data_IF_134195577450
#
_entry.id   IF_134195577450
#
_cell.length_a   1.000
_cell.length_b   1.000
_cell.length_c   1.000
_cell.angle_alpha   90.00
_cell.angle_beta   90.00
_cell.angle_gamma   90.00
#
_symmetry.space_group_name_H-M   'P 1'
#
loop_
_entity.id
_entity.type
_entity.pdbx_description
1 polymer ?
#
# COMPACT_ATOMS: atom_id res chain seq x y z
N UNK A 1 52.09 48.19 20.08
CA UNK A 1 51.39 49.25 19.82
C UNK A 1 49.62 49.62 19.17
N UNK A 2 49.73 49.14 17.88
CA UNK A 2 48.75 49.02 17.38
C UNK A 2 48.15 47.79 16.74
N UNK A 3 48.39 46.66 17.27
CA UNK A 3 48.45 45.32 17.29
C UNK A 3 47.60 44.60 18.32
N UNK A 4 48.10 45.15 19.91
CA UNK A 4 47.32 44.87 20.88
C UNK A 4 45.90 45.47 21.06
N UNK A 5 45.80 46.52 20.11
CA UNK A 5 44.58 47.17 19.72
C UNK A 5 43.54 46.16 19.22
N UNK A 6 44.13 45.43 17.80
CA UNK A 6 42.95 45.11 17.22
C UNK A 6 42.51 43.97 17.93
N UNK A 7 43.61 43.10 18.56
CA UNK A 7 43.25 41.43 19.53
C UNK A 7 42.16 41.63 20.50
N UNK A 8 41.92 42.81 20.86
CA UNK A 8 40.76 43.32 21.82
C UNK A 8 39.67 43.75 21.36
N UNK A 9 39.96 43.92 19.98
CA UNK A 9 38.17 44.69 19.70
C UNK A 9 37.77 42.80 18.91
N UNK A 10 38.85 42.34 18.47
CA UNK A 10 38.07 40.88 18.11
C UNK A 10 37.88 40.13 18.86
N UNK A 11 38.11 39.97 20.16
CA UNK A 11 37.85 39.24 21.67
C UNK A 11 36.89 39.70 21.73
N UNK A 12 36.02 40.92 21.80
CA UNK A 12 35.10 41.61 22.00
C UNK A 12 34.29 40.81 21.07
N UNK A 13 33.74 41.25 19.68
CA UNK A 13 33.46 40.64 19.17
C UNK A 13 32.58 39.19 18.92
N UNK A 14 33.79 38.67 19.29
CA UNK A 14 33.98 36.81 19.17
C UNK A 14 32.08 36.31 20.55
N UNK A 15 33.01 36.93 21.78
CA UNK A 15 31.68 36.94 22.58
C UNK A 15 30.87 37.45 22.56
N UNK A 16 30.26 38.41 21.76
CA UNK A 16 29.03 39.04 21.39
C UNK A 16 28.20 37.67 20.34
N UNK A 17 29.01 37.45 19.50
CA UNK A 17 28.61 36.35 18.37
C UNK A 17 28.70 35.17 19.50
N UNK A 18 29.21 34.61 20.20
CA UNK A 18 29.01 33.53 21.11
C UNK A 18 27.63 33.35 21.93
N UNK A 19 26.80 34.28 22.32
CA UNK A 19 25.92 34.92 22.99
C UNK A 19 24.82 34.76 22.15
N UNK A 20 25.14 35.25 21.04
CA UNK A 20 23.90 35.06 19.85
C UNK A 20 23.85 33.87 19.81
N UNK A 21 24.97 32.95 19.40
CA UNK A 21 24.89 31.70 18.79
C UNK A 21 24.40 31.01 20.34
N UNK A 22 24.51 30.55 21.11
CA UNK A 22 23.86 30.37 22.30
C UNK A 22 22.20 30.63 22.68
N UNK A 23 22.04 32.31 21.85
CA UNK A 23 20.35 31.95 21.63
C UNK A 23 19.70 31.48 21.07
N UNK A 24 20.48 30.93 20.09
CA UNK A 24 19.88 30.33 18.61
C UNK A 24 19.96 28.57 19.23
N UNK A 25 20.80 28.54 19.88
CA UNK A 25 20.84 27.23 20.48
C UNK A 25 19.78 26.89 21.32
N UNK A 26 19.67 27.87 22.44
CA UNK A 26 18.52 27.93 23.49
C UNK A 26 17.39 27.69 22.84
N UNK A 27 16.96 29.08 21.60
CA UNK A 27 15.72 28.72 21.13
C UNK A 27 15.15 27.36 19.90
N UNK A 28 16.12 26.78 19.56
CA UNK A 28 16.51 25.45 18.78
C UNK A 28 15.57 24.40 19.41
N UNK A 29 16.29 24.24 20.92
CA UNK A 29 15.98 23.22 22.01
C UNK A 29 14.88 23.60 22.75
N UNK A 30 14.33 24.69 22.67
CA UNK A 30 13.05 25.03 22.90
C UNK A 30 12.02 24.71 21.64
N UNK A 31 12.30 24.64 20.43
CA UNK A 31 11.71 24.26 19.71
C UNK A 31 11.35 22.75 18.95
N UNK A 32 12.70 22.55 19.46
CA UNK A 32 12.17 21.02 19.26
C UNK A 32 11.61 20.24 21.04
N UNK A 33 11.71 20.68 22.09
CA UNK A 33 10.83 20.38 22.86
C UNK A 33 9.42 20.44 22.90
N UNK A 34 9.09 21.58 22.03
CA UNK A 34 7.73 21.84 21.54
C UNK A 34 7.27 20.48 20.74
N UNK A 35 8.19 20.52 19.78
CA UNK A 35 7.86 19.53 18.23
C UNK A 35 7.98 18.41 19.52
N UNK A 36 8.60 17.90 20.26
CA UNK A 36 8.38 16.97 20.65
C UNK A 36 7.37 16.25 21.71
N UNK A 37 6.89 17.13 21.66
CA UNK A 37 5.48 17.47 22.97
C UNK A 37 4.14 17.53 21.66
N UNK A 38 4.60 17.38 20.63
CA UNK A 38 3.34 17.31 19.27
C UNK A 38 3.29 16.36 18.78
N UNK A 39 4.68 15.81 18.63
CA UNK A 39 5.11 14.26 17.35
C UNK A 39 4.94 13.19 18.33
N UNK A 40 3.98 12.28 18.32
CA UNK A 40 3.73 11.50 18.14
C UNK A 40 4.47 9.74 17.67
N UNK A 41 5.18 9.28 18.41
CA UNK A 41 6.19 8.53 17.51
C UNK A 41 5.28 6.99 17.38
N UNK A 42 4.52 6.95 16.34
CA UNK A 42 4.14 5.59 16.20
C UNK A 42 5.08 4.23 15.58
N UNK A 43 5.18 3.28 16.46
CA UNK A 43 6.15 2.19 16.14
C UNK A 43 5.12 1.27 15.43
N UNK A 44 5.85 1.47 14.03
CA UNK A 44 5.17 0.64 12.74
C UNK A 44 5.74 -1.09 13.26
N UNK A 45 5.17 -1.80 13.17
CA UNK A 45 5.68 -3.60 13.25
C UNK A 45 5.55 -3.71 11.76
N UNK A 46 6.63 -4.31 11.03
CA UNK A 46 6.88 -5.27 9.88
C UNK A 46 5.86 -5.30 9.37
N UNK A 47 4.70 -6.23 9.51
CA UNK A 47 3.12 -6.63 8.70
C UNK A 47 2.86 -5.15 8.46
N UNK A 48 2.62 -4.22 8.73
CA UNK A 48 1.87 -2.69 8.71
C UNK A 48 2.91 -1.42 8.45
N UNK A 49 3.48 -1.51 7.55
CA UNK A 49 4.81 -0.33 7.48
C UNK A 49 4.63 0.60 7.06
N UNK A 50 3.07 0.85 6.78
CA UNK A 50 2.24 2.36 6.49
C UNK A 50 1.45 2.65 7.43
N UNK A 51 1.26 3.88 8.06
CA UNK A 51 0.20 4.29 8.40
C UNK A 51 -0.23 5.56 8.29
N UNK A 52 -1.43 5.87 7.69
CA UNK A 52 -1.87 7.50 6.98
C UNK A 52 -1.96 7.87 7.98
N UNK A 53 -1.19 9.23 7.64
CA UNK A 53 -1.11 10.50 9.12
C UNK A 53 -2.53 10.92 9.19
N UNK A 54 -3.42 10.95 7.69
CA UNK A 54 -4.70 11.47 8.04
C UNK A 54 -5.30 10.70 9.31
N UNK A 55 -5.56 9.30 8.58
CA UNK A 55 -6.36 8.15 9.57
C UNK A 55 -6.08 8.29 10.45
N UNK A 56 -4.84 8.32 10.98
CA UNK A 56 -4.43 8.61 12.66
C UNK A 56 -4.94 9.74 13.14
N UNK A 57 -4.85 10.63 12.79
CA UNK A 57 -5.72 11.62 12.94
C UNK A 57 -6.79 11.88 13.59
N UNK A 58 -7.69 11.27 12.32
CA UNK A 58 -9.16 10.97 12.53
C UNK A 58 -9.27 9.78 14.12
N UNK A 59 -8.35 9.08 14.40
CA UNK A 59 -8.46 8.62 15.66
C UNK A 59 -8.08 9.12 16.70
N UNK A 60 -7.19 9.71 16.57
CA UNK A 60 -7.16 10.38 17.49
C UNK A 60 -7.59 11.42 17.92
N UNK A 61 -8.11 11.95 17.09
CA UNK A 61 -9.53 12.87 17.41
C UNK A 61 -10.59 11.90 17.92
N UNK A 62 -10.93 11.52 17.09
CA UNK A 62 -12.13 10.04 18.09
C UNK A 62 -12.01 9.80 19.38
N UNK A 63 -11.04 9.02 19.48
CA UNK A 63 -9.65 8.64 20.91
C UNK A 63 -10.50 10.20 21.90
N UNK A 64 -9.81 10.90 21.68
CA UNK A 64 -10.38 12.01 22.61
C UNK A 64 -11.81 12.59 22.90
N UNK A 65 -12.42 12.56 22.13
CA UNK A 65 -14.02 13.00 21.96
C UNK A 65 -14.43 12.04 23.03
N UNK A 66 -14.06 10.20 23.08
CA UNK A 66 -14.82 9.24 23.54
C UNK A 66 -14.31 9.88 24.61
N UNK A 67 -12.70 9.93 25.43
CA UNK A 67 -11.93 10.10 26.80
C UNK A 67 -12.82 10.81 27.62
N UNK A 68 -13.55 12.59 26.49
CA UNK A 68 -14.34 13.11 27.24
C UNK A 68 -15.42 12.91 27.21
N UNK A 69 -16.49 12.28 26.34
CA UNK A 69 -17.72 11.27 26.77
C UNK A 69 -17.92 10.32 27.79
N UNK A 70 -17.18 9.71 28.66
CA UNK A 70 -16.85 9.00 29.02
C UNK A 70 -17.26 9.45 30.80
N UNK A 71 -16.29 10.59 30.68
CA UNK A 71 -16.46 11.42 31.72
C UNK A 71 -17.92 12.37 31.78
N UNK A 72 -18.82 12.76 30.60
CA UNK A 72 -19.42 13.32 30.18
C UNK A 72 -20.69 12.36 30.13
N UNK A 73 -21.18 11.43 29.98
CA UNK A 73 -22.20 10.28 29.96
C UNK A 73 -23.71 10.98 29.48
N UNK A 74 -23.81 12.15 29.84
CA UNK A 74 -25.49 12.02 29.18
C UNK A 74 -25.32 13.50 28.64
N UNK A 75 -23.90 13.75 27.94
CA UNK A 75 -24.35 15.11 26.83
C UNK A 75 -24.01 14.00 25.81
N UNK A 76 -25.39 14.65 24.89
CA UNK A 76 -25.36 13.70 23.63
C UNK A 76 -24.89 14.67 22.44
N UNK A 77 -24.80 15.57 22.45
CA UNK A 77 -23.62 16.70 21.51
C UNK A 77 -22.45 15.72 21.26
N UNK A 78 -22.03 15.12 22.30
CA UNK A 78 -20.59 14.39 22.10
C UNK A 78 -20.38 13.44 21.48
N UNK A 79 -22.43 12.55 21.73
CA UNK A 79 -22.19 11.03 21.22
C UNK A 79 -22.56 11.39 19.10
N UNK A 80 -23.47 12.89 19.02
CA UNK A 80 -23.39 13.19 17.84
C UNK A 80 -22.01 12.96 16.79
N UNK A 81 -21.07 14.57 17.41
CA UNK A 81 -20.01 14.26 16.99
C UNK A 81 -18.75 13.13 16.80
N UNK A 82 -18.68 11.94 17.77
CA UNK A 82 -18.16 10.91 17.80
C UNK A 82 -18.77 10.13 16.68
N UNK A 83 -20.01 10.14 16.46
CA UNK A 83 -20.84 8.87 15.27
C UNK A 83 -20.52 9.71 14.23
N UNK A 84 -20.58 10.56 13.73
CA UNK A 84 -20.00 11.49 12.41
C UNK A 84 -18.50 11.55 11.90
N UNK A 85 -17.83 11.26 13.28
CA UNK A 85 -16.43 11.09 12.76
C UNK A 85 -16.14 9.77 12.53
N UNK A 86 -16.94 8.83 13.44
CA UNK A 86 -16.66 7.63 12.68
C UNK A 86 -17.32 7.37 10.95
N UNK A 87 -18.02 7.76 10.81
CA UNK A 87 -18.74 7.79 9.29
C UNK A 87 -17.50 8.07 8.62
N UNK A 88 -17.34 9.60 8.93
CA UNK A 88 -16.01 10.25 8.18
C UNK A 88 -14.87 9.19 8.11
N UNK A 89 -14.62 8.71 9.19
CA UNK A 89 -13.38 7.52 9.41
C UNK A 89 -13.57 6.52 8.52
N UNK A 90 -15.04 6.06 8.49
CA UNK A 90 -15.19 4.59 7.28
C UNK A 90 -15.45 4.81 6.09
N UNK A 91 -15.76 5.94 5.82
CA UNK A 91 -15.62 6.42 3.91
C UNK A 91 -14.41 6.65 4.12
N UNK A 92 -13.42 7.68 4.69
CA UNK A 92 -11.85 7.37 4.09
C UNK A 92 -11.11 6.33 4.54
N UNK A 93 -11.42 5.10 5.26
CA UNK A 93 -10.55 3.98 5.26
C UNK A 93 -11.38 2.68 3.63
N UNK A 94 -12.25 3.50 3.57
CA UNK A 94 -12.70 3.01 2.34
C UNK A 94 -12.20 3.48 1.02
N UNK A 95 -12.29 4.22 0.89
CA UNK A 95 -11.36 4.95 -0.05
C UNK A 95 -10.15 4.55 -0.26
N UNK A 96 -9.12 5.06 1.04
CA UNK A 96 -7.86 4.71 1.27
C UNK A 96 -7.65 3.21 0.45
N UNK A 97 -8.76 2.23 0.91
CA UNK A 97 -8.31 0.77 0.97
C UNK A 97 -8.68 0.46 -1.21
N UNK A 98 -9.61 1.09 -1.57
CA UNK A 98 -9.32 1.14 -2.82
C UNK A 98 -8.40 1.61 -3.83
N UNK A 99 -8.07 2.64 -3.30
CA UNK A 99 -6.73 3.47 -3.83
C UNK A 99 -5.49 2.73 -3.88
N UNK A 100 -5.11 2.18 -2.65
CA UNK A 100 -4.09 0.99 -2.38
C UNK A 100 -4.27 0.20 -3.38
N UNK A 101 -5.28 -0.68 -3.46
CA UNK A 101 -6.06 -1.75 -4.33
C UNK A 101 -5.34 -1.64 -5.34
N UNK A 102 -6.22 -0.41 -6.15
CA UNK A 102 -5.41 0.22 -7.30
C UNK A 102 -4.00 0.18 -7.44
N UNK A 103 -3.78 0.81 -6.64
CA UNK A 103 -1.96 1.28 -6.75
C UNK A 103 -1.58 -0.20 -6.93
N UNK A 104 -1.92 -1.21 -6.02
CA UNK A 104 -1.30 -2.35 -6.50
C UNK A 104 -1.77 -3.23 -7.60
N UNK A 105 -2.67 -3.06 -8.39
CA UNK A 105 -2.73 -3.38 -9.23
C UNK A 105 -2.21 -2.88 -10.74
N UNK A 106 -2.08 -1.59 -10.89
CA UNK A 106 -1.03 -0.84 -11.51
C UNK A 106 0.30 -1.27 -11.43
N UNK A 107 0.82 -1.78 -10.02
CA UNK A 107 2.46 -2.09 -9.87
C UNK A 107 2.53 -3.41 -10.68
N UNK A 108 1.55 -4.28 -10.85
CA UNK A 108 1.44 -5.73 -11.57
C UNK A 108 0.89 -5.77 -12.70
N UNK A 109 0.75 -4.38 -13.23
CA UNK A 109 0.20 -4.44 -14.87
C UNK A 109 1.73 -4.92 -15.24
N UNK A 110 1.66 -5.54 -16.74
CA UNK A 110 2.64 -6.06 -17.02
C UNK A 110 3.78 -7.29 -16.54
N UNK A 111 3.65 -7.42 -15.19
CA UNK A 111 4.61 -8.42 -14.40
C UNK A 111 3.33 -9.58 -13.58
N UNK A 112 2.37 -10.16 -15.34
CA UNK A 112 1.72 -10.92 -14.70
C UNK A 112 2.02 -12.37 -14.79
N UNK A 113 3.68 -12.45 -15.34
CA UNK A 113 4.30 -13.67 -15.37
C UNK A 113 5.25 -13.87 -14.04
N UNK A 114 5.09 -13.14 -13.37
CA UNK A 114 5.99 -12.89 -11.71
C UNK A 114 4.91 -13.40 -11.02
N UNK A 115 5.95 -14.80 -10.34
CA UNK A 115 5.46 -15.55 -8.98
C UNK A 115 4.68 -14.56 -8.44
N UNK A 116 5.01 -13.53 -8.02
CA UNK A 116 4.32 -12.85 -6.66
C UNK A 116 3.04 -12.52 -6.87
N UNK A 117 2.58 -12.30 -8.21
CA UNK A 117 1.36 -11.46 -8.27
C UNK A 117 0.62 -13.19 -9.03
N UNK A 118 1.36 -14.00 -9.67
CA UNK A 118 -0.08 -15.71 -9.39
C UNK A 118 0.18 -15.66 -8.02
N UNK A 119 0.68 -15.65 -7.06
CA UNK A 119 0.77 -16.18 -5.30
C UNK A 119 -0.15 -15.08 -5.10
N UNK A 120 -0.98 -13.99 -5.07
CA UNK A 120 -1.62 -12.81 -4.93
C UNK A 120 -3.10 -12.61 -5.65
N UNK A 121 -3.04 -13.29 -6.85
CA UNK A 121 -4.24 -14.07 -8.11
C UNK A 121 -4.69 -15.00 -7.28
N UNK A 122 -3.72 -15.91 -6.76
CA UNK A 122 -4.37 -17.79 -6.35
C UNK A 122 -5.11 -17.47 -5.22
N UNK A 123 -4.28 -16.52 -3.91
CA UNK A 123 -5.18 -15.97 -3.16
C UNK A 123 -6.19 -15.50 -2.57
N UNK A 124 -6.83 -14.55 -3.88
CA UNK A 124 -7.70 -13.62 -4.39
C UNK A 124 -8.98 -14.59 -4.96
N UNK A 125 -8.33 -16.07 -5.68
CA UNK A 125 -9.57 -16.86 -5.89
C UNK A 125 -9.82 -17.85 -4.93
N UNK A 126 -8.59 -18.35 -4.05
CA UNK A 126 -9.21 -19.12 -3.12
C UNK A 126 -8.42 -18.91 -2.06
N UNK A 127 -8.63 -18.36 -1.04
CA UNK A 127 -7.74 -17.79 -0.02
C UNK A 127 -7.14 -18.91 1.30
N UNK A 128 -8.49 -19.99 1.16
CA UNK A 128 -7.90 -21.66 1.82
C UNK A 128 -7.61 -22.71 1.34
N UNK A 129 -7.66 -22.84 -0.08
CA UNK A 129 -6.69 -23.84 -0.54
C UNK A 129 -5.11 -23.92 -0.55
N UNK A 130 -4.93 -24.94 -0.89
CA UNK A 130 -3.24 -25.37 -0.72
C UNK A 130 -2.76 -25.41 -2.50
N UNK A 131 -1.60 -24.47 -3.03
CA UNK A 131 -1.27 -24.66 -4.09
C UNK A 131 -1.79 -25.42 -5.02
N UNK A 132 -2.04 -27.11 -4.89
CA UNK A 132 -2.24 -28.15 -5.41
C UNK A 132 -3.74 -27.45 -5.70
N UNK A 133 -4.82 -27.44 -4.86
CA UNK A 133 -6.51 -27.31 -5.02
C UNK A 133 -6.29 -26.48 -6.02
N UNK A 134 -5.95 -25.53 -5.74
CA UNK A 134 -6.02 -24.40 -6.49
C UNK A 134 -5.80 -24.07 -8.50
N UNK A 135 -5.19 -25.30 -8.52
CA UNK A 135 -4.13 -25.57 -9.41
C UNK A 135 -5.10 -26.68 -10.27
N UNK A 136 -5.56 -27.36 -9.31
CA UNK A 136 -6.99 -28.31 -10.03
C UNK A 136 -8.35 -27.45 -10.45
N UNK A 137 -8.34 -26.77 -9.68
CA UNK A 137 -9.68 -25.92 -9.91
C UNK A 137 -9.32 -24.86 -11.22
N UNK A 138 -8.16 -24.49 -11.15
CA UNK A 138 -7.81 -23.62 -12.44
C UNK A 138 -7.71 -24.81 -13.58
N UNK A 139 -7.20 -25.67 -13.71
CA UNK A 139 -7.12 -26.83 -14.86
C UNK A 139 -8.59 -26.76 -15.16
N UNK A 140 -9.75 -27.26 -14.31
CA UNK A 140 -11.54 -27.18 -14.66
C UNK A 140 -11.79 -26.29 -15.23
N UNK A 141 -11.48 -24.87 -14.54
CA UNK A 141 -11.66 -23.80 -15.38
C UNK A 141 -11.48 -23.60 -16.83
N UNK A 142 -9.67 -24.11 -17.07
CA UNK A 142 -9.61 -23.72 -17.89
C UNK A 142 -9.99 -24.81 -19.60
N UNK A 143 -10.41 -26.12 -18.80
CA UNK A 143 -10.71 -27.49 -19.61
C UNK A 143 -12.26 -26.89 -19.63
N UNK A 144 -13.01 -25.96 -19.15
CA UNK A 144 -14.69 -26.04 -19.07
C UNK A 144 -14.94 -24.61 -20.03
N UNK A 145 -13.83 -23.66 -20.29
CA UNK A 145 -13.97 -22.52 -20.94
C UNK A 145 -12.95 -22.91 -22.22
N UNK A 146 -12.96 -23.77 -23.00
CA UNK A 146 -12.45 -23.54 -24.70
C UNK A 146 -12.61 -22.49 -24.87
N UNK A 147 -10.63 -21.74 -25.43
CA UNK A 147 -10.64 -20.55 -25.73
C UNK A 147 -12.05 -20.49 -26.60
N UNK A 148 -12.25 -18.52 -26.80
CA UNK A 148 -13.26 -18.23 -27.31
C UNK A 148 -11.93 -17.50 -28.21
N UNK A 149 -10.76 -18.17 -28.86
CA UNK A 149 -10.02 -17.35 -29.61
C UNK A 149 -11.13 -16.72 -30.82
N UNK A 150 -12.12 -15.92 -30.50
CA UNK A 150 -12.50 -15.00 -31.82
C UNK A 150 -11.33 -13.53 -32.74
N UNK A 151 -10.62 -14.88 -33.00
CA UNK A 151 -9.75 -14.08 -34.15
C UNK A 151 -10.81 -14.49 -35.60
N UNK A 152 -11.88 -13.86 -35.81
CA UNK A 152 -12.46 -13.85 -37.06
C UNK A 152 -11.41 -13.53 -38.43
N UNK A 153 -11.27 -14.76 -38.84
CA UNK A 153 -10.18 -14.63 -39.75
C UNK A 153 -9.42 -16.60 -40.45
N UNK A 154 -10.49 -17.01 -41.49
CA UNK A 154 -10.19 -17.43 -42.64
C UNK A 154 -10.49 -19.09 -42.28
N UNK A 155 -11.22 -19.64 -43.24
CA UNK A 155 -11.28 -20.47 -44.37
C UNK A 155 -10.87 -22.20 -42.98
N UNK A 156 -12.07 -23.18 -43.61
CA UNK A 156 -12.61 -23.89 -44.83
C UNK A 156 -13.70 -25.28 -44.10
N UNK A 157 -14.51 -24.58 -44.81
CA UNK A 157 -15.78 -25.79 -44.82
C UNK A 157 -15.43 -27.16 -44.06
N UNK A 158 -16.14 -28.53 -43.65
CA UNK A 158 -16.22 -29.30 -43.51
C UNK A 158 -15.82 -30.58 -44.74
N UNK A 159 -14.72 -31.86 -43.98
CA UNK A 159 -14.31 -32.34 -45.41
C UNK A 159 -15.63 -33.59 -45.48
N UNK A 160 -17.00 -34.05 -45.58
CA UNK A 160 -17.79 -34.91 -45.67
C UNK A 160 -17.59 -35.29 -47.26
N UNK A 161 -16.21 -35.94 -47.59
CA UNK A 161 -15.81 -36.83 -48.88
C UNK A 161 -14.81 -37.50 -48.32
N UNK A 162 -14.30 -38.28 -48.25
CA UNK A 162 -13.24 -39.30 -48.07
C UNK A 162 -13.53 -40.38 -49.06
N UNK A 163 -13.35 -40.43 -50.12
CA UNK A 163 -13.79 -41.66 -50.54
C UNK A 163 -12.70 -42.53 -50.81
N UNK A 164 -13.03 -43.93 -50.56
CA UNK A 164 -12.18 -45.04 -51.10
C UNK A 164 -10.63 -45.02 -50.73
N UNK A 165 -10.88 -46.49 -50.46
CA UNK A 165 -10.01 -47.96 -50.61
C UNK A 165 -8.79 -47.77 -51.55
N UNK A 166 -7.68 -47.98 -51.03
CA UNK A 166 -5.78 -48.87 -51.89
C UNK A 166 -5.10 -49.10 -50.81
N UNK A 167 -5.04 -50.43 -51.23
CA UNK A 167 -3.88 -51.61 -50.83
C UNK A 167 -2.69 -50.99 -51.20
N UNK A 168 -1.94 -50.92 -50.48
CA UNK A 168 0.24 -51.39 -50.70
C UNK A 168 0.78 -51.61 -49.30
N UNK A 169 0.77 -53.07 -49.12
CA UNK A 169 1.53 -53.95 -49.50
C UNK A 169 3.36 -53.88 -48.83
N UNK A 170 3.94 -53.90 -47.77
CA UNK A 170 5.19 -54.11 -47.41
C UNK A 170 5.70 -55.51 -47.40
N UNK A 171 6.45 -55.72 -48.24
CA UNK A 171 7.69 -56.57 -47.88
C UNK A 171 8.66 -56.17 -47.60
N UNK A 172 9.20 -57.53 -46.15
CA UNK A 172 10.21 -57.47 -45.56
C UNK A 172 10.33 -59.32 -44.87
N UNK A 173 11.29 -60.25 -45.83
CA UNK A 173 12.78 -60.05 -46.06
C UNK A 173 13.25 -60.53 -44.77
N UNK A 174 13.88 -61.47 -45.37
CA UNK A 174 14.64 -62.69 -44.47
C UNK A 174 15.54 -62.40 -43.47
#
# INVERSE_FOLDING_TARGET
MRKDTQEAEEASENDVEADRKQTYAEWARDQKKALEKFTQEITTTAQTPFVDARLAHMWAARHSLTRRWKRQRHNKKLVKRIAVLNKQITEYAAKLCRETWLSTCDGLQGKLSARKTWCLLRHLIDPLSSKTATNRNLTKVINTFPQHTRIEGNRRLPAEHRILKGRRTTHAGK
#
